data_IF_260648126233
#
_entry.id   IF_260648126233
#
_cell.length_a   1.000
_cell.length_b   1.000
_cell.length_c   1.000
_cell.angle_alpha   90.00
_cell.angle_beta   90.00
_cell.angle_gamma   90.00
#
_symmetry.space_group_name_H-M   'P 1'
#
loop_
_entity.id
_entity.type
_entity.pdbx_description
1 polymer ?
#
# COMPACT_ATOMS: atom_id res chain seq x y z
N UNK A 1 14.57 25.39 -19.85
CA UNK A 1 14.96 24.07 -18.84
C UNK A 1 14.01 24.05 -17.55
N UNK A 2 12.94 23.61 -17.42
CA UNK A 2 12.30 23.56 -16.23
C UNK A 2 12.26 22.08 -15.84
N UNK A 3 13.40 22.08 -14.82
CA UNK A 3 13.43 20.76 -14.16
C UNK A 3 12.69 20.08 -13.79
N UNK A 4 12.03 19.12 -14.00
CA UNK A 4 10.95 18.48 -13.06
C UNK A 4 11.52 17.80 -11.84
N UNK A 5 11.55 18.65 -10.63
CA UNK A 5 12.27 18.60 -9.42
C UNK A 5 10.86 17.17 -8.81
N UNK A 6 11.75 15.86 -8.90
CA UNK A 6 11.04 14.49 -8.37
C UNK A 6 10.44 14.63 -7.13
N UNK A 7 8.91 14.84 -6.99
CA UNK A 7 8.29 14.79 -5.78
C UNK A 7 9.19 14.04 -4.60
N UNK A 8 10.00 14.42 -3.85
CA UNK A 8 10.29 13.70 -3.48
C UNK A 8 9.78 13.09 -2.28
N UNK A 9 9.56 11.19 -2.66
CA UNK A 9 8.85 10.28 -1.34
C UNK A 9 9.31 10.36 -0.24
N UNK A 10 8.08 10.06 0.55
CA UNK A 10 8.68 10.04 1.89
C UNK A 10 8.87 8.62 2.12
N UNK A 11 10.21 8.02 2.10
CA UNK A 11 10.72 7.13 2.36
C UNK A 11 10.39 6.38 4.16
N UNK A 12 9.74 7.47 4.64
CA UNK A 12 9.38 6.38 6.27
C UNK A 12 8.18 5.75 6.12
N UNK A 13 7.02 6.49 5.48
CA UNK A 13 5.93 5.62 4.73
C UNK A 13 5.79 4.24 3.92
N UNK A 14 6.67 3.97 3.21
CA UNK A 14 7.51 3.00 2.30
C UNK A 14 7.63 1.70 3.67
N UNK A 15 8.75 2.33 4.71
CA UNK A 15 9.49 1.47 5.89
C UNK A 15 7.92 0.80 6.52
N UNK A 16 7.25 1.82 6.75
CA UNK A 16 6.12 1.35 7.79
C UNK A 16 5.13 0.15 6.96
N UNK A 17 5.31 0.24 5.37
CA UNK A 17 4.27 -0.56 4.93
C UNK A 17 4.38 -1.92 4.16
N UNK A 18 6.61 -1.31 4.28
CA UNK A 18 7.06 -2.77 4.18
C UNK A 18 7.05 -3.95 5.75
N UNK A 19 6.77 -2.86 7.02
CA UNK A 19 6.69 -3.89 8.11
C UNK A 19 5.54 -4.18 8.05
N UNK A 20 4.47 -3.64 7.66
CA UNK A 20 3.17 -4.17 8.03
C UNK A 20 3.04 -5.28 7.08
N UNK A 21 3.79 -5.55 5.51
CA UNK A 21 3.65 -6.30 4.95
C UNK A 21 4.31 -7.91 5.43
N UNK A 22 5.23 -7.33 6.42
CA UNK A 22 6.33 -8.27 7.09
C UNK A 22 5.61 -9.30 7.68
N UNK A 23 4.40 -8.47 9.01
CA UNK A 23 3.71 -8.79 9.98
C UNK A 23 2.56 -9.60 9.26
N UNK A 24 1.92 -8.97 8.34
CA UNK A 24 0.83 -10.02 7.72
C UNK A 24 1.64 -11.64 7.24
N UNK A 25 2.52 -11.24 6.94
CA UNK A 25 3.19 -13.27 6.34
C UNK A 25 3.87 -13.19 7.43
N UNK A 26 4.35 -13.19 8.34
CA UNK A 26 4.73 -14.04 9.84
C UNK A 26 3.14 -14.43 10.03
N UNK A 27 2.01 -13.64 10.15
CA UNK A 27 0.90 -14.15 10.74
C UNK A 27 -0.05 -14.94 10.05
N UNK A 28 -0.34 -15.04 8.81
CA UNK A 28 -0.79 -16.04 7.49
C UNK A 28 0.31 -17.09 7.52
N UNK A 29 1.65 -17.23 7.99
CA UNK A 29 2.43 -18.88 8.05
C UNK A 29 2.10 -19.60 8.82
N UNK A 30 1.35 -20.20 9.11
CA UNK A 30 1.62 -21.22 10.29
C UNK A 30 2.62 -21.96 10.39
N UNK A 31 3.10 -22.26 11.53
CA UNK A 31 4.16 -23.12 12.02
C UNK A 31 5.55 -22.84 12.19
N UNK A 32 6.13 -21.26 12.56
CA UNK A 32 7.10 -20.82 12.77
C UNK A 32 7.46 -19.94 14.57
N UNK A 33 8.16 -20.33 14.95
CA UNK A 33 8.52 -20.13 16.56
C UNK A 33 8.21 -18.66 16.95
N UNK A 34 8.21 -17.78 15.57
CA UNK A 34 7.49 -16.36 15.80
C UNK A 34 5.72 -16.03 16.25
N UNK A 35 5.01 -17.41 15.90
CA UNK A 35 4.28 -17.18 16.48
C UNK A 35 3.50 -16.70 18.02
N UNK A 36 4.68 -16.90 18.78
CA UNK A 36 4.68 -16.58 19.96
C UNK A 36 4.61 -14.60 20.64
N UNK A 37 5.77 -14.62 19.33
CA UNK A 37 5.92 -12.98 19.87
C UNK A 37 4.88 -12.25 18.62
N UNK A 38 4.53 -12.70 18.06
CA UNK A 38 3.49 -11.32 16.76
C UNK A 38 2.04 -11.54 17.27
N UNK A 39 1.67 -10.14 16.95
CA UNK A 39 0.69 -9.61 17.35
C UNK A 39 -1.16 -10.01 17.66
N UNK A 40 -1.13 -11.59 17.28
CA UNK A 40 -2.45 -12.55 17.03
C UNK A 40 -2.43 -12.16 18.65
N UNK A 41 -2.33 -11.83 19.73
CA UNK A 41 -2.36 -11.91 20.98
C UNK A 41 -2.41 -10.75 21.93
N UNK A 42 -2.13 -9.47 21.13
CA UNK A 42 -1.96 -7.90 22.33
C UNK A 42 -2.37 -6.98 21.44
N UNK A 43 -3.32 -7.45 20.68
CA UNK A 43 -3.90 -5.80 19.78
C UNK A 43 -5.50 -6.40 19.43
N UNK A 44 -6.27 -5.04 19.70
CA UNK A 44 -7.83 -4.81 19.37
C UNK A 44 -8.15 -4.93 17.70
N UNK A 45 -6.75 -4.99 17.29
CA UNK A 45 -6.53 -4.73 15.71
C UNK A 45 -5.94 -5.92 14.49
N UNK A 46 -6.38 -6.43 13.60
CA UNK A 46 -5.46 -7.23 13.20
C UNK A 46 -4.33 -6.70 12.47
N UNK A 47 -3.20 -7.14 11.83
CA UNK A 47 -2.00 -6.69 11.01
C UNK A 47 -2.64 -6.44 9.44
N UNK A 48 -3.77 -6.96 9.17
CA UNK A 48 -4.41 -6.75 7.61
C UNK A 48 -4.50 -4.75 8.09
N UNK A 49 -5.57 -4.89 8.95
CA UNK A 49 -6.20 -3.43 9.14
C UNK A 49 -5.43 -2.29 9.58
N UNK A 50 -3.99 -2.49 9.92
CA UNK A 50 -2.88 -1.40 10.17
C UNK A 50 -2.17 -1.61 8.95
N UNK A 51 -2.05 -2.38 7.99
CA UNK A 51 -1.69 -2.55 6.37
C UNK A 51 -2.54 -1.47 5.96
N UNK A 52 -3.62 -1.95 5.47
CA UNK A 52 -5.23 -0.83 4.66
C UNK A 52 -4.61 0.75 5.59
N UNK A 53 -4.69 1.20 6.60
CA UNK A 53 -4.27 2.50 6.89
C UNK A 53 -3.43 2.69 6.93
N UNK A 54 -2.38 2.49 6.77
CA UNK A 54 -0.76 2.89 6.39
C UNK A 54 -0.86 3.64 5.02
N UNK A 55 -1.41 2.13 3.90
CA UNK A 55 -1.66 2.68 2.75
C UNK A 55 -2.84 3.22 2.70
N UNK A 56 -3.69 3.60 3.03
CA UNK A 56 -4.88 4.64 2.71
C UNK A 56 -3.58 6.22 2.74
N UNK A 57 -3.17 6.22 4.16
CA UNK A 57 -2.23 7.72 4.43
C UNK A 57 -1.30 7.52 3.36
N UNK A 58 -0.98 6.55 2.68
CA UNK A 58 0.41 6.90 1.91
C UNK A 58 -0.65 7.27 0.25
N UNK A 59 -1.21 6.70 -0.06
CA UNK A 59 -2.34 7.25 -1.02
C UNK A 59 -2.78 8.87 -1.18
N UNK A 60 -3.15 8.90 0.30
CA UNK A 60 -3.14 10.37 0.41
C UNK A 60 -2.72 11.27 0.37
N UNK A 61 -1.35 11.25 1.07
CA UNK A 61 -0.63 11.89 0.88
C UNK A 61 0.37 12.10 -0.55
N UNK A 62 0.38 11.00 -1.47
CA UNK A 62 0.45 10.89 -2.88
C UNK A 62 -0.72 11.93 -3.87
N UNK A 63 -1.91 11.62 -3.39
CA UNK A 63 -2.36 12.40 -4.62
C UNK A 63 -3.28 13.68 -4.49
N UNK A 64 -3.72 13.74 -2.89
CA UNK A 64 -4.67 14.44 -1.55
C UNK A 64 -4.21 15.95 -2.39
N UNK A 65 -2.78 16.20 -2.24
CA UNK A 65 -2.52 16.97 -2.62
C UNK A 65 -2.92 18.10 -4.00
N UNK A 66 -3.19 17.10 -4.95
CA UNK A 66 -4.36 17.24 -6.67
C UNK A 66 -4.96 17.25 -6.44
N UNK A 67 -6.10 16.72 -5.48
CA UNK A 67 -7.07 16.53 -5.25
C UNK A 67 -7.79 17.70 -5.09
N UNK A 68 -7.90 18.75 -6.19
CA UNK A 68 -8.15 20.27 -5.96
C UNK A 68 -9.63 20.22 -6.50
N UNK A 69 -10.78 20.56 -6.54
CA UNK A 69 -11.87 21.04 -7.23
C UNK A 69 -12.09 21.56 -8.80
N UNK A 70 -12.38 20.86 -9.68
CA UNK A 70 -12.06 20.70 -10.78
C UNK A 70 -11.31 19.70 -11.41
N UNK A 71 -10.24 18.93 -10.64
CA UNK A 71 -9.02 17.98 -11.16
C UNK A 71 -9.40 16.36 -10.38
N UNK A 72 -10.35 16.51 -9.56
CA UNK A 72 -10.88 15.34 -8.63
C UNK A 72 -11.04 13.77 -9.71
N UNK A 73 -11.72 14.03 -10.48
CA UNK A 73 -12.22 13.42 -11.56
C UNK A 73 -11.07 12.56 -12.37
N UNK A 74 -10.05 13.47 -13.38
CA UNK A 74 -8.97 13.00 -13.25
C UNK A 74 -7.90 12.44 -13.03
N UNK A 75 -7.92 12.64 -11.61
CA UNK A 75 -6.87 12.27 -10.66
C UNK A 75 -7.64 10.77 -10.24
N UNK A 76 -8.59 10.96 -9.94
CA UNK A 76 -9.62 9.20 -9.83
C UNK A 76 -9.34 8.84 -10.83
N UNK A 77 -9.47 9.18 -12.19
CA UNK A 77 -9.53 7.85 -13.35
C UNK A 77 -7.92 7.83 -13.43
N UNK A 78 -6.89 8.66 -13.06
CA UNK A 78 -5.73 8.00 -13.17
C UNK A 78 -5.28 7.07 -11.86
N UNK A 79 -5.70 6.58 -10.80
CA UNK A 79 -5.90 6.22 -10.05
C UNK A 79 -6.34 4.67 -10.13
N UNK A 80 -7.49 4.80 -10.59
CA UNK A 80 -8.32 3.69 -11.60
C UNK A 80 -7.36 2.90 -12.85
N UNK A 81 -6.79 3.56 -13.68
CA UNK A 81 -6.61 3.59 -14.70
C UNK A 81 -4.85 2.36 -13.81
N UNK A 82 -4.08 3.17 -13.36
CA UNK A 82 -3.15 2.39 -12.58
C UNK A 82 -3.87 1.16 -12.36
N UNK A 83 -4.54 0.90 -10.92
CA UNK A 83 -5.42 -0.14 -10.66
C UNK A 83 -5.58 -1.11 -11.74
N UNK A 84 -6.02 -0.81 -12.65
CA UNK A 84 -6.63 -1.82 -13.87
C UNK A 84 -4.99 -2.42 -14.55
N UNK A 85 -4.02 -1.55 -14.48
CA UNK A 85 -3.23 -1.82 -15.33
C UNK A 85 -2.61 -3.19 -14.08
N UNK A 86 -2.17 -3.10 -12.86
CA UNK A 86 -2.01 -3.44 -11.86
C UNK A 86 -2.53 -4.88 -12.06
N UNK A 87 -3.61 -4.88 -11.92
CA UNK A 87 -4.87 -6.02 -11.92
C UNK A 87 -4.68 -7.41 -13.14
N UNK A 88 -4.58 -6.18 -14.39
CA UNK A 88 -4.51 -7.02 -15.54
C UNK A 88 -3.02 -7.57 -15.60
N UNK A 89 -2.11 -6.98 -14.99
CA UNK A 89 -0.77 -7.28 -14.89
C UNK A 89 -0.82 -9.30 -13.68
N UNK A 90 -0.93 -8.59 -12.98
CA UNK A 90 -1.56 -9.76 -11.89
C UNK A 90 -2.15 -11.10 -12.57
N UNK A 91 -3.26 -10.60 -13.16
CA UNK A 91 -4.25 -11.79 -13.69
C UNK A 91 -3.42 -12.42 -14.80
N UNK A 92 -2.87 -11.62 -15.47
CA UNK A 92 -2.04 -12.09 -16.48
C UNK A 92 -0.79 -13.25 -15.69
N UNK A 93 0.00 -12.78 -15.07
CA UNK A 93 1.08 -13.27 -14.18
C UNK A 93 0.63 -14.93 -14.22
N UNK A 94 -0.60 -14.90 -13.21
CA UNK A 94 -1.22 -15.88 -12.45
C UNK A 94 -1.23 -17.35 -13.69
N UNK A 95 -2.45 -16.45 -14.79
CA UNK A 95 -2.39 -17.34 -15.92
C UNK A 95 -1.79 -17.66 -16.59
N UNK A 96 0.01 -17.43 -16.89
CA UNK A 96 1.07 -17.24 -17.51
C UNK A 96 2.18 -18.49 -16.65
N UNK A 97 1.85 -18.31 -15.06
CA UNK A 97 2.13 -19.21 -14.54
C UNK A 97 1.91 -20.41 -14.35
#
# INVERSE_FOLDING_TARGET
MTGNVPAQRDTRIDVFRALALLTIFVNHVPGTIFEYVTHKNLGFSDSAEAFVLISGIAVGLAYGLKFQPGNRLLISLKAWRRAGVLYITHVMTTVAT
#
